data_IF_457655980298
#
_entry.id   IF_457655980298
#
_cell.length_a   1.000
_cell.length_b   1.000
_cell.length_c   1.000
_cell.angle_alpha   90.00
_cell.angle_beta   90.00
_cell.angle_gamma   90.00
#
_symmetry.space_group_name_H-M   'P 1'
#
loop_
_entity.id
_entity.type
_entity.pdbx_description
1 polymer ?
#
# COMPACT_ATOMS: atom_id res chain seq x y z
N UNK A 1 -14.52 7.73 -46.38
CA UNK A 1 -13.15 7.57 -45.46
C UNK A 1 -12.92 6.29 -45.07
N UNK A 2 -11.61 5.95 -45.16
CA UNK A 2 -11.36 4.56 -44.50
C UNK A 2 -11.34 4.91 -43.43
N UNK A 3 -11.41 3.44 -42.64
CA UNK A 3 -11.21 3.55 -41.22
C UNK A 3 -9.53 3.61 -40.45
N UNK A 4 -8.60 3.80 -41.92
CA UNK A 4 -7.43 3.91 -41.31
C UNK A 4 -7.59 5.94 -41.61
N UNK A 5 -8.23 6.29 -42.08
CA UNK A 5 -8.46 8.27 -42.25
C UNK A 5 -9.06 8.66 -40.71
N UNK A 6 -9.77 7.68 -40.11
CA UNK A 6 -10.60 7.84 -38.74
C UNK A 6 -9.68 7.74 -37.63
N UNK A 7 -8.62 6.96 -37.94
CA UNK A 7 -7.51 6.56 -37.07
C UNK A 7 -6.96 7.42 -36.60
N UNK A 8 -6.23 8.00 -37.88
CA UNK A 8 -5.54 9.05 -38.26
C UNK A 8 -5.82 10.57 -37.14
N UNK A 9 -7.37 11.02 -37.95
CA UNK A 9 -8.44 12.09 -37.28
C UNK A 9 -8.35 11.68 -35.71
N UNK A 10 -8.32 10.77 -35.03
CA UNK A 10 -8.19 10.10 -33.78
C UNK A 10 -7.33 10.51 -33.37
N UNK A 11 -6.08 10.07 -33.67
CA UNK A 11 -4.40 10.28 -33.42
C UNK A 11 -4.37 11.84 -33.24
N UNK A 12 -4.61 12.32 -34.71
CA UNK A 12 -4.32 13.76 -34.41
C UNK A 12 -5.18 14.70 -33.60
N UNK A 13 -6.30 14.47 -33.44
CA UNK A 13 -6.90 15.03 -32.24
C UNK A 13 -6.28 14.96 -31.01
N UNK A 14 -6.41 13.36 -30.25
CA UNK A 14 -5.66 13.23 -29.25
C UNK A 14 -4.51 13.34 -29.00
N UNK A 15 -3.32 13.58 -30.08
CA UNK A 15 -2.21 14.24 -29.89
C UNK A 15 -1.85 15.89 -29.76
N UNK A 16 -3.02 16.19 -30.38
CA UNK A 16 -3.04 17.54 -30.12
C UNK A 16 -3.88 18.39 -29.37
N UNK A 17 -4.97 17.99 -29.30
CA UNK A 17 -6.08 18.22 -27.78
C UNK A 17 -5.27 18.08 -26.91
N UNK A 18 -4.72 17.13 -26.46
CA UNK A 18 -4.80 16.54 -24.77
C UNK A 18 -3.57 17.40 -24.59
N UNK A 19 -2.16 17.38 -25.47
CA UNK A 19 -0.87 18.43 -24.74
C UNK A 19 -1.77 19.95 -24.98
N UNK A 20 -2.55 20.52 -25.40
CA UNK A 20 -3.18 22.02 -25.71
C UNK A 20 -4.24 22.40 -24.26
N UNK A 21 -4.96 20.91 -24.06
CA UNK A 21 -5.46 20.88 -23.07
C UNK A 21 -4.53 21.06 -21.79
N UNK A 22 -3.60 20.38 -21.55
CA UNK A 22 -2.76 20.30 -20.34
C UNK A 22 -1.98 21.73 -20.22
N UNK A 23 -1.58 21.86 -21.13
CA UNK A 23 -0.87 23.36 -21.55
C UNK A 23 -1.86 24.78 -21.26
N UNK A 24 -3.10 24.30 -21.16
CA UNK A 24 -4.00 25.52 -20.92
C UNK A 24 -4.49 25.56 -19.13
N UNK A 25 -4.25 24.32 -18.84
CA UNK A 25 -5.07 24.06 -17.70
C UNK A 25 -3.58 24.64 -16.88
N UNK A 26 -2.29 24.05 -17.25
CA UNK A 26 -0.82 24.66 -16.29
C UNK A 26 -1.19 26.50 -16.48
N UNK A 27 -1.99 27.25 -17.40
CA UNK A 27 -1.92 28.99 -17.11
C UNK A 27 -2.98 29.30 -16.19
N UNK A 28 -3.85 28.50 -15.69
CA UNK A 28 -5.54 29.41 -14.98
C UNK A 28 -5.76 28.87 -13.49
N UNK A 29 -4.70 28.20 -12.79
CA UNK A 29 -5.63 28.34 -11.65
C UNK A 29 -4.06 27.64 -10.68
N UNK A 30 -3.89 28.75 -9.65
CA UNK A 30 -2.52 28.18 -8.48
C UNK A 30 -3.70 27.94 -7.40
N UNK A 31 -4.83 26.64 -7.97
CA UNK A 31 -5.42 25.98 -6.58
C UNK A 31 -4.66 24.57 -6.75
N UNK A 32 -4.00 23.82 -6.22
CA UNK A 32 -3.65 22.80 -5.86
C UNK A 32 -4.74 21.74 -6.57
N UNK A 33 -6.10 21.85 -6.28
CA UNK A 33 -7.32 20.81 -6.76
C UNK A 33 -7.06 20.46 -7.60
N UNK A 34 -7.26 18.63 -7.96
CA UNK A 34 -7.44 18.60 -9.10
C UNK A 34 -8.01 19.00 -10.32
N UNK A 35 -7.55 19.08 -11.64
CA UNK A 35 -8.81 18.87 -12.76
C UNK A 35 -9.01 18.08 -13.05
N UNK A 36 -10.86 18.06 -13.02
CA UNK A 36 -11.39 16.65 -13.87
C UNK A 36 -11.24 17.24 -15.11
N UNK A 37 -10.88 15.79 -15.80
CA UNK A 37 -10.91 15.90 -17.42
C UNK A 37 -11.86 15.25 -18.04
N UNK A 38 -12.44 15.50 -19.13
CA UNK A 38 -13.44 14.84 -19.80
C UNK A 38 -12.89 13.17 -20.34
N UNK A 39 -13.62 12.11 -19.62
CA UNK A 39 -12.98 10.85 -19.87
C UNK A 39 -11.99 10.25 -19.00
N UNK A 40 -11.00 10.77 -18.81
CA UNK A 40 -9.80 10.54 -17.77
C UNK A 40 -9.98 10.98 -16.65
N UNK A 41 -10.97 11.87 -16.41
CA UNK A 41 -11.13 12.99 -14.90
C UNK A 41 -10.20 13.11 -14.24
N UNK A 42 -9.32 12.67 -13.21
CA UNK A 42 -8.42 13.20 -12.24
C UNK A 42 -7.18 12.22 -12.11
N UNK A 43 -7.51 11.22 -13.03
CA UNK A 43 -6.39 10.44 -13.01
C UNK A 43 -5.49 11.11 -13.53
N UNK A 44 -4.96 11.90 -14.24
CA UNK A 44 -3.35 12.87 -15.13
C UNK A 44 -2.54 13.03 -13.07
N UNK A 45 -3.81 13.35 -12.83
CA UNK A 45 -3.17 14.10 -11.50
C UNK A 45 -2.86 13.08 -10.52
N UNK A 46 -3.13 12.05 -10.05
CA UNK A 46 -3.07 10.90 -9.39
C UNK A 46 -1.51 10.37 -9.86
N UNK A 47 -1.43 10.45 -11.04
CA UNK A 47 -0.04 9.56 -11.89
C UNK A 47 1.02 10.64 -11.85
N UNK A 48 0.86 12.04 -11.95
CA UNK A 48 1.91 12.90 -11.76
C UNK A 48 2.31 12.96 -10.25
N UNK A 49 1.70 12.96 -9.02
CA UNK A 49 1.19 13.43 -7.93
C UNK A 49 2.27 11.60 -7.13
N UNK A 50 1.67 10.78 -7.53
CA UNK A 50 2.33 9.31 -7.41
C UNK A 50 3.13 9.04 -6.30
N UNK A 51 4.51 9.76 -6.67
CA UNK A 51 6.03 9.69 -5.78
C UNK A 51 5.87 10.62 -4.35
N UNK A 52 4.05 11.35 -4.29
CA UNK A 52 4.07 12.70 -3.52
C UNK A 52 2.58 12.51 -2.80
N UNK A 53 1.97 11.16 -3.03
CA UNK A 53 0.79 11.58 -3.12
C UNK A 53 -0.04 12.08 -1.43
N UNK A 54 0.75 11.42 -0.75
CA UNK A 54 0.36 12.26 0.55
C UNK A 54 -0.17 13.54 0.81
N UNK A 55 1.55 14.38 0.51
CA UNK A 55 1.69 15.55 0.35
C UNK A 55 0.53 16.27 -0.14
N UNK A 56 0.23 15.66 -1.45
CA UNK A 56 -0.56 16.48 -2.32
C UNK A 56 -1.76 16.50 -1.80
N UNK A 57 -2.53 14.71 -2.26
CA UNK A 57 -3.75 15.02 -1.28
C UNK A 57 -3.78 15.58 0.06
N UNK A 58 -2.64 15.96 1.33
CA UNK A 58 -3.23 16.98 2.29
C UNK A 58 -3.01 18.20 1.78
N UNK A 59 -2.32 18.81 0.88
CA UNK A 59 -2.43 20.46 0.45
C UNK A 59 -4.07 20.11 -0.47
N UNK A 60 -4.66 19.19 -1.52
CA UNK A 60 -6.37 19.39 -1.62
C UNK A 60 -6.80 19.41 -0.64
N UNK A 61 -7.06 18.68 0.56
CA UNK A 61 -7.59 18.07 1.57
C UNK A 61 -8.00 19.33 2.31
N UNK A 62 -6.65 20.48 2.50
CA UNK A 62 -6.59 21.80 3.33
C UNK A 62 -7.42 22.82 3.28
N UNK A 63 -6.99 22.89 1.40
CA UNK A 63 -8.42 23.71 0.41
C UNK A 63 -8.87 23.07 0.42
N UNK A 64 -10.06 22.21 0.08
CA UNK A 64 -11.40 21.99 -0.04
C UNK A 64 -11.70 21.70 1.78
N UNK A 65 -11.44 22.24 2.90
CA UNK A 65 -11.87 21.84 4.02
C UNK A 65 -12.13 20.97 4.47
N UNK A 66 -11.53 19.55 4.26
CA UNK A 66 -10.89 18.69 4.63
C UNK A 66 -12.46 17.49 4.16
N UNK A 67 -12.82 17.65 2.94
CA UNK A 67 -13.41 16.61 2.26
C UNK A 67 -13.50 16.81 0.54
N UNK A 68 -13.13 15.69 -0.15
CA UNK A 68 -12.86 16.42 -1.47
C UNK A 68 -13.35 15.13 -2.25
N UNK A 69 -14.06 15.51 -3.50
CA UNK A 69 -14.98 14.26 -4.55
C UNK A 69 -13.61 14.33 -5.34
N UNK A 70 -12.69 12.86 -5.46
CA UNK A 70 -11.79 12.16 -6.87
C UNK A 70 -12.86 12.06 -7.58
N UNK A 71 -12.88 12.52 -8.97
CA UNK A 71 -13.20 11.65 -10.39
C UNK A 71 -12.53 11.20 -10.83
N UNK A 72 -12.88 9.11 -10.87
CA UNK A 72 -12.10 8.65 -12.19
C UNK A 72 -12.14 8.52 -13.36
N UNK A 73 -11.55 8.00 -14.29
CA UNK A 73 -12.03 7.99 -15.58
C UNK A 73 -13.52 7.18 -15.92
N UNK A 74 -14.09 7.26 -16.81
CA UNK A 74 -15.61 7.20 -17.62
C UNK A 74 -15.60 5.20 -17.51
N UNK A 75 -16.37 4.71 -16.75
CA UNK A 75 -16.61 3.32 -16.90
C UNK A 75 -15.74 2.42 -15.79
N UNK A 76 -14.59 3.35 -15.15
CA UNK A 76 -13.88 2.36 -14.26
C UNK A 76 -14.34 2.57 -12.52
N UNK A 77 -15.16 2.87 -12.50
CA UNK A 77 -15.60 2.70 -10.84
C UNK A 77 -14.66 2.96 -10.05
N UNK A 78 -13.65 4.29 -10.45
CA UNK A 78 -13.08 4.99 -9.08
C UNK A 78 -13.19 6.32 -9.22
N UNK A 79 -14.39 6.69 -8.74
CA UNK A 79 -14.95 7.97 -7.81
C UNK A 79 -14.63 7.39 -6.56
N UNK A 80 -14.12 8.60 -5.91
CA UNK A 80 -13.85 8.34 -4.39
C UNK A 80 -14.23 9.63 -3.70
N UNK A 81 -14.62 9.64 -2.40
CA UNK A 81 -15.16 10.31 -1.68
C UNK A 81 -13.99 10.42 -0.23
N UNK A 82 -13.40 11.46 -0.46
CA UNK A 82 -11.92 11.48 0.55
C UNK A 82 -12.09 12.02 1.72
N UNK A 83 -12.28 12.39 3.17
CA UNK A 83 -12.48 12.91 4.16
C UNK A 83 -11.12 12.57 4.90
N UNK A 84 -11.06 13.76 5.41
CA UNK A 84 -10.24 14.18 7.01
C UNK A 84 -10.67 14.62 8.06
N UNK A 85 -12.69 15.03 7.87
CA UNK A 85 -13.26 15.43 8.86
C UNK A 85 -13.64 14.91 9.96
N UNK A 86 -12.79 15.18 11.15
CA UNK A 86 -13.57 14.25 12.15
C UNK A 86 -15.16 13.60 12.53
N UNK A 87 -15.90 14.61 11.99
CA UNK A 87 -17.41 14.06 12.25
C UNK A 87 -17.77 13.10 10.93
N UNK A 88 -17.43 13.46 10.37
CA UNK A 88 -17.27 12.37 8.77
C UNK A 88 -16.77 10.62 9.13
N UNK A 89 -15.58 11.19 9.67
CA UNK A 89 -15.31 9.53 10.34
C UNK A 89 -15.16 9.39 11.24
N UNK A 90 -16.52 10.23 12.66
CA UNK A 90 -17.20 9.47 13.86
C UNK A 90 -18.26 8.78 12.94
N UNK A 91 -19.23 9.35 12.19
CA UNK A 91 -20.13 9.14 11.17
C UNK A 91 -20.20 7.33 10.35
N UNK A 92 -18.84 7.20 9.74
CA UNK A 92 -18.10 6.17 9.43
C UNK A 92 -18.28 4.63 9.81
N UNK A 93 -17.01 5.27 10.94
CA UNK A 93 -16.63 4.72 11.74
C UNK A 93 -17.12 3.88 13.40
N UNK A 94 -17.97 5.02 13.53
CA UNK A 94 -18.85 4.68 14.79
C UNK A 94 -20.42 4.43 14.63
N UNK A 95 -20.85 5.35 14.06
CA UNK A 95 -22.58 5.63 14.06
C UNK A 95 -23.07 4.81 13.10
N UNK A 96 -22.58 4.35 11.75
CA UNK A 96 -23.02 4.15 10.92
C UNK A 96 -22.42 2.90 10.33
N UNK A 97 -21.06 2.20 10.70
CA UNK A 97 -19.64 1.12 10.64
C UNK A 97 -21.03 0.52 9.52
N UNK A 98 -21.88 -0.57 9.82
CA UNK A 98 -22.44 -1.46 9.00
C UNK A 98 -22.77 -1.23 8.00
N UNK A 99 -23.00 0.38 7.57
CA UNK A 99 -23.44 0.91 6.02
C UNK A 99 -21.97 1.10 5.82
N UNK A 100 -20.67 0.87 6.17
CA UNK A 100 -19.36 1.13 4.65
C UNK A 100 -18.79 -0.41 4.99
N UNK A 101 -19.25 -1.20 4.48
CA UNK A 101 -17.98 -2.28 4.38
C UNK A 101 -16.97 -2.30 3.23
N UNK A 102 -16.01 -2.85 3.28
CA UNK A 102 -15.10 -2.38 2.47
C UNK A 102 -15.35 -2.98 1.09
N UNK A 103 -16.24 -4.20 0.96
CA UNK A 103 -16.37 -4.86 0.06
C UNK A 103 -16.30 -5.55 -1.49
N UNK A 104 -16.64 -5.43 -2.42
CA UNK A 104 -15.79 -7.02 -3.06
C UNK A 104 -14.62 -6.18 -3.82
N UNK A 105 -14.65 -5.06 -4.33
CA UNK A 105 -13.85 -4.14 -5.23
C UNK A 105 -12.38 -4.07 -4.15
N UNK A 106 -12.68 -3.18 -3.03
CA UNK A 106 -11.55 -3.57 -2.06
C UNK A 106 -10.88 -4.77 -1.67
N UNK A 107 -11.72 -5.50 -1.88
CA UNK A 107 -11.56 -6.91 -1.55
C UNK A 107 -10.55 -7.70 -2.58
N UNK A 108 -10.67 -7.26 -4.21
CA UNK A 108 -9.89 -7.64 -5.43
C UNK A 108 -8.45 -6.93 -4.68
N UNK A 109 -8.61 -5.56 -4.70
CA UNK A 109 -7.19 -4.98 -4.69
C UNK A 109 -5.99 -5.81 -3.72
N UNK A 110 -6.70 -5.80 -2.31
CA UNK A 110 -5.97 -6.49 -1.84
C UNK A 110 -6.32 -8.12 -1.23
N UNK A 111 -6.28 -8.75 -2.41
CA UNK A 111 -6.44 -9.96 -2.58
C UNK A 111 -4.96 -11.00 -1.71
N UNK A 112 -3.97 -10.55 -1.51
CA UNK A 112 -3.13 -11.07 -1.19
C UNK A 112 -3.08 -11.13 0.27
N UNK A 113 -3.68 -10.91 0.71
CA UNK A 113 -4.02 -10.79 2.38
C UNK A 113 -4.91 -11.91 2.86
N UNK A 114 -5.83 -12.29 1.67
CA UNK A 114 -6.55 -13.20 1.58
C UNK A 114 -7.79 -12.76 2.60
N UNK A 115 -8.92 -13.63 3.30
CA UNK A 115 -9.80 -13.23 4.25
C UNK A 115 -8.82 -12.44 5.62
N UNK A 116 -8.05 -12.47 5.57
CA UNK A 116 -7.81 -11.75 7.25
C UNK A 116 -8.04 -10.42 7.79
N UNK A 117 -7.77 -9.90 9.14
CA UNK A 117 -8.54 -8.30 9.59
C UNK A 117 -8.36 -7.08 8.12
N UNK A 118 -7.52 -7.11 7.50
CA UNK A 118 -7.50 -5.76 6.82
C UNK A 118 -8.75 -6.10 5.42
N UNK A 119 -8.87 -7.06 4.99
CA UNK A 119 -9.67 -7.56 3.74
C UNK A 119 -11.53 -8.36 4.26
N UNK A 120 -11.31 -8.67 5.34
CA UNK A 120 -12.41 -9.34 5.75
C UNK A 120 -13.27 -7.66 6.09
N UNK A 121 -15.27 -8.14 6.19
CA UNK A 121 -16.19 -7.36 6.25
C UNK A 121 -16.97 -8.32 7.46
N UNK A 122 -18.09 -7.32 8.84
CA UNK A 122 -19.08 -7.98 9.01
C UNK A 122 -18.56 -9.09 10.16
N UNK A 123 -18.99 -10.20 10.43
CA UNK A 123 -19.13 -11.13 11.35
C UNK A 123 -17.18 -11.62 11.26
N UNK A 124 -16.31 -11.72 10.07
CA UNK A 124 -15.93 -12.24 9.95
C UNK A 124 -14.55 -11.15 10.51
N UNK A 125 -14.74 -9.99 10.13
CA UNK A 125 -13.95 -8.75 10.88
C UNK A 125 -13.89 -8.17 11.86
N UNK A 126 -15.00 -9.01 12.69
CA UNK A 126 -15.55 -8.89 14.13
C UNK A 126 -14.33 -10.16 14.61
N UNK A 127 -14.72 -11.14 14.35
CA UNK A 127 -13.95 -12.28 15.17
C UNK A 127 -12.82 -12.25 14.99
N UNK A 128 -11.82 -11.50 13.95
CA UNK A 128 -10.35 -11.46 13.79
C UNK A 128 -9.85 -10.02 14.20
N UNK A 129 -11.15 -9.14 14.79
CA UNK A 129 -10.84 -7.61 15.51
C UNK A 129 -10.72 -8.26 17.36
N UNK A 130 -11.72 -8.64 17.66
CA UNK A 130 -11.77 -9.39 18.55
C UNK A 130 -10.85 -10.58 19.38
N UNK A 131 -10.16 -11.58 18.17
CA UNK A 131 -9.45 -12.37 18.70
C UNK A 131 -7.77 -11.38 18.86
N UNK A 132 -7.71 -10.85 17.69
CA UNK A 132 -6.26 -9.61 17.96
C UNK A 132 -6.32 -8.86 19.25
N UNK A 133 -7.66 -8.09 19.84
CA UNK A 133 -7.36 -7.52 20.75
C UNK A 133 -7.37 -7.83 21.98
N UNK A 134 -7.48 -9.65 22.06
CA UNK A 134 -7.50 -10.42 23.12
C UNK A 134 -6.16 -10.75 23.15
N UNK A 135 -5.84 -11.21 22.41
CA UNK A 135 -4.20 -11.35 22.34
C UNK A 135 -3.14 -10.05 22.98
N UNK A 136 -3.30 -8.88 22.10
CA UNK A 136 -2.78 -7.96 22.47
C UNK A 136 -2.95 -7.30 23.82
N UNK A 137 -3.90 -7.29 24.35
CA UNK A 137 -4.14 -6.96 25.81
C UNK A 137 -3.70 -7.67 27.03
N UNK A 138 -3.44 -9.38 26.21
CA UNK A 138 -2.65 -10.08 27.57
C UNK A 138 -1.52 -9.43 28.23
N UNK A 139 -1.22 -9.64 29.58
CA UNK A 139 -0.26 -9.30 30.36
C UNK A 139 1.64 -10.26 29.71
N UNK A 140 0.91 -11.50 29.42
CA UNK A 140 2.10 -12.26 28.82
C UNK A 140 2.34 -11.29 27.94
N UNK A 141 1.45 -11.30 26.78
CA UNK A 141 1.92 -10.80 24.96
C UNK A 141 3.12 -9.45 25.48
N UNK A 142 2.59 -8.27 25.84
CA UNK A 142 3.60 -7.64 26.52
C UNK A 142 5.21 -7.65 26.97
N UNK A 143 5.23 -9.30 27.82
CA UNK A 143 6.04 -9.41 28.34
C UNK A 143 7.43 -9.78 27.72
N UNK A 144 6.80 -10.82 26.89
CA UNK A 144 7.13 -11.43 25.41
C UNK A 144 7.32 -10.32 24.42
N UNK A 145 6.80 -9.36 24.18
CA UNK A 145 7.13 -8.72 23.30
C UNK A 145 8.01 -7.81 23.62
N UNK A 146 8.44 -7.56 24.73
CA UNK A 146 9.38 -6.40 25.61
C UNK A 146 10.62 -7.35 25.13
N UNK A 147 10.96 -8.43 25.79
CA UNK A 147 12.12 -9.07 25.60
C UNK A 147 12.58 -9.94 24.46
N UNK A 148 11.46 -9.71 23.27
CA UNK A 148 12.05 -9.53 22.28
C UNK A 148 12.17 -8.85 21.28
N UNK A 149 11.93 -6.97 21.46
CA UNK A 149 12.40 -5.81 21.13
C UNK A 149 13.74 -5.47 22.06
N UNK A 150 13.84 -5.71 22.95
CA UNK A 150 15.19 -5.74 23.88
C UNK A 150 16.24 -6.70 23.48
N UNK A 151 16.08 -7.93 23.43
CA UNK A 151 16.59 -8.92 22.89
C UNK A 151 17.41 -8.21 21.40
N UNK A 152 16.70 -8.22 20.40
CA UNK A 152 17.22 -7.63 19.14
C UNK A 152 17.73 -6.24 19.33
N UNK A 153 17.33 -5.32 20.06
CA UNK A 153 18.28 -4.24 20.34
C UNK A 153 19.86 -4.16 20.71
N UNK A 154 19.90 -5.09 21.39
CA UNK A 154 20.89 -5.86 22.22
C UNK A 154 21.97 -6.23 21.20
N UNK A 155 21.34 -7.42 20.10
CA UNK A 155 21.94 -8.19 19.19
C UNK A 155 22.38 -7.20 17.98
N UNK A 156 21.32 -7.16 17.17
CA UNK A 156 21.17 -6.41 16.44
C UNK A 156 21.57 -5.38 16.18
N UNK A 157 20.35 -4.21 16.59
CA UNK A 157 20.52 -3.06 16.55
C UNK A 157 21.75 -2.19 16.69
N UNK A 158 22.01 -2.22 18.24
CA UNK A 158 23.10 -1.73 18.51
C UNK A 158 24.78 -1.94 17.89
N UNK A 159 25.17 -3.45 17.53
CA UNK A 159 26.02 -3.74 16.77
C UNK A 159 25.80 -3.17 15.26
N UNK A 160 25.05 -3.15 14.61
CA UNK A 160 24.81 -2.78 13.32
C UNK A 160 25.14 -1.19 13.14
N UNK A 161 24.63 -0.49 14.18
CA UNK A 161 25.20 1.08 14.30
C UNK A 161 26.45 1.12 14.86
N UNK A 162 26.61 0.73 15.03
CA UNK A 162 28.68 0.42 15.97
C UNK A 162 29.38 0.23 15.28
N UNK A 163 29.08 -0.73 14.06
CA UNK A 163 29.91 -1.16 13.11
C UNK A 163 29.79 0.01 11.88
N UNK A 164 28.93 0.46 11.30
CA UNK A 164 28.57 1.63 10.61
C UNK A 164 29.56 2.95 11.16
N UNK A 165 29.57 3.27 12.70
CA UNK A 165 30.54 4.38 12.96
C UNK A 165 31.59 3.75 13.04
N UNK A 166 32.12 2.71 13.35
CA UNK A 166 33.33 2.62 12.96
C UNK A 166 34.12 2.44 11.80
N UNK A 167 33.08 2.12 10.91
CA UNK A 167 34.01 2.71 9.02
C UNK A 167 33.52 3.83 8.86
N UNK A 168 32.60 4.87 9.70
CA UNK A 168 32.54 6.20 9.09
C UNK A 168 31.84 6.19 7.88
N UNK A 169 30.78 5.27 7.70
CA UNK A 169 29.79 5.38 6.70
C UNK A 169 28.33 6.02 7.11
N UNK A 170 28.06 6.95 6.04
CA UNK A 170 26.03 6.95 6.62
C UNK A 170 25.81 5.72 6.41
N UNK A 171 24.38 5.80 7.16
CA UNK A 171 23.36 4.58 7.18
C UNK A 171 21.90 5.21 7.17
N UNK A 172 21.07 4.60 6.02
CA UNK A 172 19.97 4.39 6.10
C UNK A 172 19.03 4.10 7.26
N UNK A 173 18.96 4.96 8.30
CA UNK A 173 17.84 4.44 9.26
C UNK A 173 16.29 3.72 8.64
N UNK A 174 16.01 4.41 7.74
CA UNK A 174 14.87 3.44 7.29
C UNK A 174 14.89 2.28 6.74
N UNK A 175 15.89 1.74 6.31
CA UNK A 175 16.56 0.44 5.80
C UNK A 175 16.72 -0.53 7.27
N UNK A 176 17.45 0.18 8.10
CA UNK A 176 17.58 -0.18 8.88
C UNK A 176 16.14 -0.71 10.20
N UNK A 177 15.41 -0.08 10.37
CA UNK A 177 14.17 0.13 11.15
C UNK A 177 13.61 -0.94 10.87
N UNK A 178 13.18 -1.20 9.27
CA UNK A 178 12.78 -2.07 8.59
C UNK A 178 13.06 -3.53 8.68
N UNK A 179 14.25 -3.75 8.50
CA UNK A 179 14.68 -5.32 9.24
C UNK A 179 14.51 -4.94 10.73
N UNK A 180 14.71 -4.40 11.29
CA UNK A 180 14.64 -4.46 12.55
C UNK A 180 13.08 -5.07 13.31
N UNK A 181 11.97 -3.82 12.23
CA UNK A 181 10.61 -4.25 12.52
C UNK A 181 10.18 -5.88 11.83
N UNK A 182 10.93 -6.17 10.87
CA UNK A 182 10.53 -7.55 10.22
C UNK A 182 11.27 -8.36 11.30
N UNK A 183 12.13 -8.76 11.59
CA UNK A 183 12.94 -9.42 12.09
C UNK A 183 12.36 -9.95 13.64
N UNK A 184 11.55 -8.64 14.37
CA UNK A 184 10.58 -8.75 15.40
C UNK A 184 9.48 -9.01 14.94
N UNK A 185 8.94 -8.77 14.18
CA UNK A 185 7.73 -9.73 13.67
C UNK A 185 7.76 -10.79 13.95
N UNK A 186 8.60 -11.50 12.93
CA UNK A 186 8.93 -12.66 12.78
C UNK A 186 9.16 -13.61 13.76
N UNK A 187 10.22 -12.82 14.79
CA UNK A 187 10.17 -13.62 16.48
C UNK A 187 9.11 -13.80 16.70
N UNK A 188 8.04 -13.05 16.66
CA UNK A 188 6.92 -12.67 17.81
C UNK A 188 5.67 -13.31 17.53
N UNK A 189 5.77 -13.71 15.82
CA UNK A 189 4.32 -14.29 15.66
C UNK A 189 5.03 -15.66 14.82
N UNK A 190 6.39 -15.95 14.13
CA UNK A 190 6.72 -17.68 14.03
C UNK A 190 7.86 -18.13 15.01
N UNK A 191 7.93 -17.23 15.80
CA UNK A 191 9.25 -17.65 16.98
C UNK A 191 10.53 -17.75 16.41
N UNK A 192 10.76 -17.45 15.04
CA UNK A 192 11.74 -17.54 14.28
C UNK A 192 12.36 -15.86 13.86
N UNK A 193 13.42 -16.09 14.22
CA UNK A 193 14.19 -14.46 13.96
C UNK A 193 15.13 -15.45 12.24
N UNK A 194 15.17 -14.36 11.63
CA UNK A 194 15.64 -14.70 10.05
C UNK A 194 16.69 -13.81 10.20
N UNK A 195 17.66 -12.65 11.09
CA UNK A 195 18.81 -12.42 11.31
C UNK A 195 18.92 -11.63 9.95
N UNK A 196 18.01 -10.61 9.51
CA UNK A 196 18.07 -9.42 8.52
C UNK A 196 18.65 -8.24 9.03
N UNK A 197 18.24 -7.86 10.37
CA UNK A 197 19.07 -7.15 10.65
C UNK A 197 20.68 -7.27 11.55
N UNK A 198 21.94 -7.63 10.97
CA UNK A 198 23.00 -8.20 11.25
C UNK A 198 23.85 -7.02 10.52
N UNK A 199 25.06 -7.34 10.91
CA UNK A 199 26.33 -6.50 10.63
C UNK A 199 26.48 -6.51 8.77
N UNK A 200 26.27 -7.72 8.41
CA UNK A 200 26.72 -8.23 7.15
C UNK A 200 24.88 -7.57 6.10
N UNK A 201 24.08 -6.99 6.78
CA UNK A 201 22.95 -6.82 6.31
C UNK A 201 21.98 -7.95 5.04
N UNK A 202 22.12 -9.36 5.52
CA UNK A 202 21.57 -10.22 4.66
C UNK A 202 20.28 -9.79 3.46
N UNK A 203 19.95 -9.59 2.38
CA UNK A 203 19.04 -9.81 2.05
C UNK A 203 18.01 -10.67 2.14
N UNK A 204 16.92 -10.77 2.88
CA UNK A 204 15.67 -11.43 3.26
C UNK A 204 14.55 -11.20 2.16
N UNK A 205 14.31 -12.91 1.18
CA UNK A 205 13.52 -12.60 0.33
C UNK A 205 11.74 -11.91 0.07
N UNK A 206 11.51 -12.47 1.33
CA UNK A 206 9.82 -12.20 2.64
C UNK A 206 10.13 -10.44 2.56
N UNK A 207 11.36 -9.93 3.32
CA UNK A 207 11.28 -8.70 3.45
C UNK A 207 11.39 -7.56 2.50
N UNK A 208 12.07 -8.05 0.95
CA UNK A 208 11.52 -7.66 -0.02
C UNK A 208 9.99 -7.59 -0.88
N UNK A 209 9.80 -9.44 -0.85
CA UNK A 209 8.46 -9.48 -1.27
C UNK A 209 7.51 -8.68 -0.47
N UNK A 210 7.59 -8.39 1.00
CA UNK A 210 6.37 -7.41 1.58
C UNK A 210 6.59 -5.74 0.96
N UNK A 211 7.88 -5.70 0.67
CA UNK A 211 8.21 -4.10 0.10
C UNK A 211 7.34 -3.70 -1.44
N UNK A 212 7.92 -5.19 -2.29
CA UNK A 212 6.90 -4.90 -3.63
C UNK A 212 5.50 -5.48 -3.57
N UNK A 213 5.28 -6.47 -2.52
CA UNK A 213 3.57 -6.24 -3.03
C UNK A 213 2.56 -5.05 -2.32
N UNK A 214 3.24 -4.19 -1.01
CA UNK A 214 2.84 -2.83 -0.91
C UNK A 214 2.96 -1.99 -1.71
N UNK A 215 3.71 -1.98 -2.48
CA UNK A 215 4.09 -1.11 -3.73
C UNK A 215 3.35 -1.37 -4.98
N UNK A 216 2.70 -3.24 -5.09
CA UNK A 216 1.75 -3.10 -5.96
C UNK A 216 0.10 -3.03 -5.99
N UNK A 217 0.09 -2.72 -4.72
CA UNK A 217 -1.45 -3.02 -3.88
C UNK A 217 -1.71 -1.26 -4.02
N UNK A 218 -0.40 -0.60 -3.58
CA UNK A 218 -0.75 0.85 -3.60
C UNK A 218 -1.29 1.50 -5.51
N UNK A 219 -0.35 0.65 -6.75
CA UNK A 219 -0.70 1.13 -7.95
C UNK A 219 -1.79 0.39 -8.16
N UNK A 220 -2.71 -0.64 -7.60
CA UNK A 220 -4.13 -0.85 -8.19
C UNK A 220 -5.13 -0.04 -7.94
N UNK A 221 -4.60 0.93 -6.64
CA UNK A 221 -5.22 2.16 -6.22
C UNK A 221 -5.80 3.09 -7.42
N UNK A 222 -4.25 3.24 -7.89
CA UNK A 222 -4.03 4.37 -9.16
C UNK A 222 -4.57 3.97 -10.42
N UNK A 223 -4.89 2.60 -10.81
CA UNK A 223 -4.85 1.77 -12.05
C UNK A 223 -5.95 1.55 -12.09
N UNK A 224 -6.64 1.69 -13.15
CA UNK A 224 -8.32 1.21 -13.53
C UNK A 224 -8.04 -0.40 -13.33
N UNK A 225 -8.72 -1.09 -13.03
CA UNK A 225 -9.17 -2.66 -12.77
C UNK A 225 -8.53 -3.44 -14.09
N UNK A 226 -8.81 -2.80 -15.11
CA UNK A 226 -8.84 -3.40 -16.61
C UNK A 226 -7.23 -3.63 -16.85
N UNK A 227 -6.92 -2.59 -16.43
CA UNK A 227 -4.84 -2.57 -16.58
C UNK A 227 -3.83 -3.06 -16.11
N UNK A 228 -4.49 -2.97 -14.84
CA UNK A 228 -3.82 -4.08 -13.68
C UNK A 228 -4.00 -5.72 -14.04
N UNK A 229 -5.29 -5.92 -14.54
CA UNK A 229 -5.74 -7.39 -14.70
C UNK A 229 -4.93 -7.77 -15.63
N UNK A 230 -5.02 -6.60 -17.20
CA UNK A 230 -3.80 -6.96 -18.24
C UNK A 230 -2.39 -7.37 -17.43
N UNK A 231 -2.02 -6.53 -16.91
CA UNK A 231 -0.79 -6.60 -16.22
C UNK A 231 -0.35 -7.81 -16.05
N UNK A 232 -1.53 -8.43 -14.65
CA UNK A 232 -1.45 -9.62 -14.11
C UNK A 232 -1.74 -11.11 -15.38
N UNK A 233 -1.92 -10.81 -16.25
CA UNK A 233 -2.32 -11.98 -17.16
C UNK A 233 -0.82 -12.09 -18.01
N UNK A 234 -0.82 -10.71 -18.05
CA UNK A 234 0.56 -10.98 -19.26
C UNK A 234 2.19 -10.79 -18.35
N UNK A 235 2.04 -11.16 -16.71
CA UNK A 235 3.10 -11.17 -16.28
C UNK A 235 4.07 -10.44 -16.02
N UNK A 236 3.30 -9.25 -16.31
CA UNK A 236 4.46 -8.06 -16.41
C UNK A 236 4.12 -6.77 -15.00
N UNK A 237 5.06 -6.00 -15.17
CA UNK A 237 5.14 -4.41 -14.34
C UNK A 237 5.03 -5.11 -12.92
N UNK A 238 3.66 -4.08 -12.24
CA UNK A 238 4.14 -4.24 -10.75
C UNK A 238 3.08 -5.46 -10.07
N UNK A 239 2.32 -5.90 -11.16
CA UNK A 239 1.42 -7.33 -10.72
C UNK A 239 2.61 -8.85 -10.93
N UNK A 240 3.86 -8.20 -11.71
CA UNK A 240 4.62 -9.69 -11.89
C UNK A 240 5.30 -9.83 -10.37
N UNK A 241 5.79 -8.64 -10.06
CA UNK A 241 6.29 -8.31 -8.56
C UNK A 241 5.63 -9.19 -7.51
N UNK A 242 3.84 -8.94 -7.56
CA UNK A 242 2.87 -9.08 -6.66
C UNK A 242 2.79 -10.67 -6.77
N UNK A 243 3.08 -11.28 -7.71
CA UNK A 243 3.09 -12.35 -7.91
C UNK A 243 4.18 -13.37 -7.47
N UNK A 244 5.34 -12.99 -7.53
CA UNK A 244 6.82 -13.24 -7.53
C UNK A 244 6.68 -13.22 -5.64
N UNK A 245 6.24 -11.85 -5.25
CA UNK A 245 5.93 -11.01 -3.42
C UNK A 245 5.27 -12.57 -2.83
N UNK A 246 4.35 -12.86 -3.55
CA UNK A 246 3.21 -14.54 -2.87
C UNK A 246 3.91 -15.75 -2.68
N UNK A 247 5.05 -16.01 -4.05
CA UNK A 247 5.45 -17.34 -3.85
C UNK A 247 6.32 -16.93 -2.60
N UNK A 248 6.82 -15.66 -2.65
CA UNK A 248 8.42 -15.76 -1.38
C UNK A 248 7.63 -15.86 -0.39
N UNK A 249 6.37 -15.18 -0.13
CA UNK A 249 5.68 -15.35 1.36
C UNK A 249 5.09 -16.80 1.82
N UNK A 250 4.75 -17.58 0.61
CA UNK A 250 4.24 -18.85 0.88
C UNK A 250 5.44 -19.60 1.16
N UNK A 251 6.70 -19.40 0.55
CA UNK A 251 7.93 -20.59 0.67
C UNK A 251 8.90 -19.94 2.20
N UNK A 252 8.57 -18.86 2.62
CA UNK A 252 8.85 -18.47 4.05
C UNK A 252 8.01 -18.48 5.04
N UNK A 253 6.66 -18.54 4.88
CA UNK A 253 5.55 -18.91 5.77
C UNK A 253 4.84 -20.05 6.62
N UNK A 254 5.02 -20.76 5.58
CA UNK A 254 4.70 -22.15 5.42
C UNK A 254 5.20 -23.04 6.43
N UNK A 255 6.98 -23.23 6.31
CA UNK A 255 7.50 -24.16 7.13
C UNK A 255 7.55 -23.58 8.17
N UNK A 256 7.12 -22.56 9.11
CA UNK A 256 7.25 -22.20 10.09
C UNK A 256 6.11 -22.48 10.94
N UNK A 257 4.65 -22.23 10.16
CA UNK A 257 3.47 -22.41 10.60
C UNK A 257 3.28 -24.17 10.97
N UNK A 258 3.43 -24.66 9.82
CA UNK A 258 3.90 -26.07 10.09
C UNK A 258 4.60 -26.60 11.32
N UNK A 259 5.71 -26.32 11.74
CA UNK A 259 6.76 -26.21 12.93
C UNK A 259 5.61 -26.27 13.91
N UNK A 260 5.31 -24.61 13.77
CA UNK A 260 4.30 -24.36 15.46
C UNK A 260 3.31 -25.14 15.38
N UNK A 261 2.58 -25.93 14.30
CA UNK A 261 1.34 -26.88 14.67
C UNK A 261 2.13 -28.35 15.51
N UNK A 262 3.43 -28.42 15.07
CA UNK A 262 4.06 -30.40 15.53
C UNK A 262 5.06 -30.07 16.34
N UNK A 263 4.77 -28.89 17.30
CA UNK A 263 5.57 -28.95 19.17
C UNK A 263 4.62 -28.61 19.37
#
# INVERSE_FOLDING_TARGET
>A
MTIFEYLEIFFFTFTIILPCAVWRSRSWKKSSAPTNWPLVGMLPWILQFSCRIHSAATQVMNECGGTFEFKGPWFCNMDMLITSDPANIHHIFSRNFSNYPKGPEFRKIFEVLGDGIFNADFELWELHRRTTLSVFTHATFHTSLGRAVWGKVETGLLPVLASFLKQGVDVDLQDIFQKFMFDNICKLVLDYDPQSLSTDLPRVPCEKALNDAIGALFYRHILPESVWKLQKWLGVGKERKLTEAWKAFDEFIYPHVLQAHTA
#
